data_IF_507556727394
#
_entry.id   IF_507556727394
#
_cell.length_a   1.000
_cell.length_b   1.000
_cell.length_c   1.000
_cell.angle_alpha   90.00
_cell.angle_beta   90.00
_cell.angle_gamma   90.00
#
_symmetry.space_group_name_H-M   'P 1'
#
loop_
_entity.id
_entity.type
_entity.pdbx_description
1 polymer ?
#
# COMPACT_ATOMS: atom_id res chain seq x y z
N UNK A 1 -34.29 20.44 20.31
CA UNK A 1 -33.97 18.87 20.53
C UNK A 1 -33.51 17.97 19.20
N UNK A 2 -34.23 18.89 18.13
CA UNK A 2 -34.00 18.40 17.13
C UNK A 2 -32.27 18.63 15.99
N UNK A 3 -31.39 19.40 16.82
CA UNK A 3 -30.32 19.64 16.58
C UNK A 3 -28.98 18.13 16.22
N UNK A 4 -29.65 17.42 16.89
CA UNK A 4 -28.79 15.86 17.14
C UNK A 4 -28.60 15.14 16.09
N UNK A 5 -29.61 15.43 15.60
CA UNK A 5 -30.11 13.93 14.61
C UNK A 5 -29.58 14.09 13.41
N UNK A 6 -29.13 15.37 12.54
CA UNK A 6 -28.12 15.68 11.15
C UNK A 6 -26.88 15.76 11.53
N UNK A 7 -26.06 15.93 12.97
CA UNK A 7 -24.88 15.77 13.04
C UNK A 7 -24.77 13.89 13.24
N UNK A 8 -25.91 13.55 13.68
CA UNK A 8 -25.51 11.73 13.75
C UNK A 8 -25.50 11.06 12.05
N UNK A 9 -26.10 12.05 11.61
CA UNK A 9 -26.86 11.32 10.40
C UNK A 9 -25.17 11.79 9.31
N UNK A 10 -24.81 12.63 9.61
CA UNK A 10 -23.47 12.89 9.17
C UNK A 10 -22.65 12.29 9.45
N UNK A 11 -22.63 11.80 10.54
CA UNK A 11 -21.25 10.88 11.48
C UNK A 11 -21.37 9.46 10.53
N UNK A 12 -22.67 8.93 10.18
CA UNK A 12 -23.32 8.12 9.39
C UNK A 12 -22.64 7.83 8.53
N UNK A 13 -22.83 8.47 7.55
CA UNK A 13 -22.66 9.02 6.02
C UNK A 13 -21.18 9.14 5.69
N UNK A 14 -20.01 9.63 6.77
CA UNK A 14 -18.88 9.51 6.98
C UNK A 14 -18.29 8.24 7.09
N UNK A 15 -18.85 7.51 8.05
CA UNK A 15 -18.34 6.72 8.24
C UNK A 15 -18.87 5.38 7.84
N UNK A 16 -19.97 5.16 6.92
CA UNK A 16 -20.33 4.05 5.76
C UNK A 16 -19.56 4.28 4.52
N UNK A 17 -18.76 5.57 4.49
CA UNK A 17 -18.13 5.53 2.91
C UNK A 17 -19.02 5.51 1.79
N UNK A 18 -20.78 6.11 2.32
CA UNK A 18 -21.26 6.33 0.87
C UNK A 18 -20.56 7.92 0.16
N UNK A 19 -19.75 7.42 -0.68
CA UNK A 19 -19.79 8.46 -1.26
C UNK A 19 -20.75 9.19 -1.92
N UNK A 20 -21.62 9.85 -1.68
CA UNK A 20 -22.09 11.11 -2.42
C UNK A 20 -22.10 10.63 -3.78
N UNK A 21 -23.09 8.94 -4.43
CA UNK A 21 -23.29 9.02 -5.79
C UNK A 21 -24.12 9.92 -6.23
N UNK A 22 -23.46 10.84 -6.29
CA UNK A 22 -23.99 12.61 -7.49
C UNK A 22 -24.22 12.37 -8.79
N UNK A 23 -23.28 11.08 -8.87
CA UNK A 23 -23.16 10.71 -10.73
C UNK A 23 -23.29 9.60 -10.77
N UNK A 24 -24.62 9.21 -10.57
CA UNK A 24 -24.60 7.73 -11.32
C UNK A 24 -25.57 8.44 -12.95
N UNK A 25 -25.13 8.23 -13.56
CA UNK A 25 -25.86 8.45 -15.19
C UNK A 25 -27.07 8.34 -15.29
N UNK A 26 -27.45 9.41 -15.33
CA UNK A 26 -28.72 9.56 -16.04
C UNK A 26 -30.21 8.22 -16.53
N UNK A 27 -30.82 7.99 -15.48
CA UNK A 27 -32.19 7.96 -15.41
C UNK A 27 -32.95 8.77 -15.05
N UNK A 28 -32.75 10.69 -15.73
CA UNK A 28 -33.86 11.34 -14.97
C UNK A 28 -33.52 12.08 -16.36
N UNK A 29 -33.00 11.80 -17.89
CA UNK A 29 -32.91 12.85 -18.40
C UNK A 29 -34.00 12.16 -19.76
N UNK A 30 -35.60 12.67 -19.86
CA UNK A 30 -35.98 12.24 -20.90
C UNK A 30 -35.60 13.49 -22.15
N UNK A 31 -34.30 13.48 -22.73
CA UNK A 31 -34.02 14.36 -23.67
C UNK A 31 -33.31 14.13 -25.14
N UNK A 32 -33.72 12.65 -25.22
CA UNK A 32 -33.48 12.34 -26.72
C UNK A 32 -34.61 10.97 -27.29
N UNK A 33 -35.60 11.29 -27.86
CA UNK A 33 -36.49 10.70 -28.12
C UNK A 33 -36.05 9.86 -29.70
N UNK A 34 -34.39 9.39 -29.28
CA UNK A 34 -34.44 8.65 -30.67
C UNK A 34 -33.75 7.49 -30.09
N UNK A 35 -33.14 6.98 -28.70
CA UNK A 35 -33.25 5.80 -28.34
C UNK A 35 -34.42 5.06 -27.79
N UNK A 36 -34.42 3.94 -28.46
CA UNK A 36 -36.24 2.63 -27.79
C UNK A 36 -35.68 2.32 -26.33
N UNK A 37 -36.26 3.06 -25.57
CA UNK A 37 -36.53 3.18 -24.08
C UNK A 37 -37.49 2.07 -23.72
N UNK A 38 -36.95 0.45 -23.62
CA UNK A 38 -38.00 -0.62 -23.62
C UNK A 38 -38.84 -0.43 -22.41
N UNK A 39 -38.86 0.03 -21.37
CA UNK A 39 -40.14 0.57 -20.56
C UNK A 39 -39.79 1.94 -20.49
N UNK A 40 -40.92 2.75 -20.98
CA UNK A 40 -41.05 4.67 -20.35
C UNK A 40 -41.76 4.88 -19.17
N UNK A 41 -41.23 5.38 -18.61
CA UNK A 41 -41.71 5.20 -17.02
C UNK A 41 -43.04 6.46 -16.98
N UNK A 42 -43.64 6.96 -18.46
CA UNK A 42 -44.42 7.64 -18.67
C UNK A 42 -46.08 6.65 -18.95
N UNK A 43 -45.61 5.64 -19.41
CA UNK A 43 -46.70 4.85 -19.87
C UNK A 43 -47.54 3.49 -18.07
N UNK A 44 -48.85 4.17 -18.23
CA UNK A 44 -49.87 3.26 -17.54
C UNK A 44 -49.82 1.53 -17.89
N UNK A 45 -50.06 1.58 -19.16
CA UNK A 45 -50.17 -0.10 -19.56
C UNK A 45 -48.83 -0.30 -20.01
N UNK A 46 -48.28 -1.89 -19.33
CA UNK A 46 -47.42 -2.17 -20.61
C UNK A 46 -48.16 -3.68 -21.02
N UNK A 47 -47.61 -3.32 -22.59
CA UNK A 47 -47.65 -4.85 -23.28
C UNK A 47 -47.02 -5.70 -22.88
N UNK A 48 -47.09 -6.84 -22.95
CA UNK A 48 -46.27 -8.11 -23.17
C UNK A 48 -44.96 -8.03 -24.06
N UNK A 49 -45.46 -7.22 -25.18
CA UNK A 49 -44.45 -7.14 -26.42
C UNK A 49 -43.20 -6.12 -25.87
N UNK A 50 -43.18 -5.00 -24.83
CA UNK A 50 -42.84 -3.94 -24.41
C UNK A 50 -42.09 -4.98 -23.07
N UNK A 51 -42.51 -5.50 -22.38
CA UNK A 51 -41.87 -6.57 -21.15
C UNK A 51 -40.59 -7.36 -22.29
N UNK A 52 -41.37 -7.91 -23.32
CA UNK A 52 -40.10 -8.62 -24.22
C UNK A 52 -38.60 -8.35 -24.42
N UNK A 53 -39.42 -6.91 -25.24
CA UNK A 53 -37.95 -5.78 -25.42
C UNK A 53 -36.91 -5.73 -24.62
N UNK A 54 -37.52 -5.06 -23.41
CA UNK A 54 -37.17 -4.90 -22.44
C UNK A 54 -35.72 -6.33 -21.84
N UNK A 55 -36.87 -7.83 -21.69
CA UNK A 55 -35.61 -8.50 -21.99
C UNK A 55 -34.75 -8.69 -22.78
N UNK A 56 -34.96 -8.25 -23.39
CA UNK A 56 -34.06 -8.73 -25.07
C UNK A 56 -32.47 -7.70 -24.99
N UNK A 57 -33.13 -6.63 -24.49
CA UNK A 57 -32.42 -5.44 -24.37
C UNK A 57 -31.30 -5.50 -22.92
N UNK A 58 -32.00 -5.96 -21.81
CA UNK A 58 -31.34 -6.79 -20.83
C UNK A 58 -30.27 -8.01 -21.06
N UNK A 59 -30.83 -9.10 -22.01
CA UNK A 59 -29.60 -9.81 -22.68
C UNK A 59 -28.66 -9.40 -23.30
N UNK A 60 -28.60 -8.62 -24.14
CA UNK A 60 -27.96 -7.74 -25.14
C UNK A 60 -26.88 -6.82 -23.96
N UNK A 61 -27.53 -6.08 -23.22
CA UNK A 61 -26.63 -5.41 -22.56
C UNK A 61 -25.51 -6.28 -21.52
N UNK A 62 -25.96 -7.57 -21.40
CA UNK A 62 -25.54 -8.26 -20.20
C UNK A 62 -24.20 -9.09 -21.01
N UNK A 63 -24.84 -9.25 -22.56
CA UNK A 63 -23.65 -10.50 -23.58
C UNK A 63 -22.86 -8.75 -23.61
N UNK A 64 -22.72 -7.45 -24.04
CA UNK A 64 -21.76 -6.49 -24.44
C UNK A 64 -21.33 -6.38 -23.23
N UNK A 65 -21.73 -6.36 -22.07
CA UNK A 65 -20.86 -6.37 -20.90
C UNK A 65 -19.80 -7.22 -20.64
N UNK A 66 -20.48 -8.56 -20.69
CA UNK A 66 -19.80 -9.78 -20.72
C UNK A 66 -18.18 -9.75 -21.39
N UNK A 67 -18.71 -9.48 -22.90
CA UNK A 67 -17.93 -9.07 -24.22
C UNK A 67 -16.67 -7.96 -23.65
N UNK A 68 -17.27 -7.16 -23.37
CA UNK A 68 -15.98 -5.83 -22.40
C UNK A 68 -15.38 -6.39 -21.19
N UNK A 69 -16.02 -7.08 -20.54
CA UNK A 69 -15.37 -7.63 -19.36
C UNK A 69 -14.34 -8.40 -19.93
N UNK A 70 -14.30 -9.26 -20.61
CA UNK A 70 -13.68 -10.47 -21.33
C UNK A 70 -12.49 -9.78 -21.87
N UNK A 71 -12.56 -8.57 -23.04
CA UNK A 71 -11.44 -8.09 -23.53
C UNK A 71 -10.46 -7.18 -22.29
N UNK A 72 -11.35 -6.86 -21.39
CA UNK A 72 -10.30 -5.85 -20.53
C UNK A 72 -9.48 -7.17 -19.59
N UNK A 73 -10.01 -7.87 -19.65
CA UNK A 73 -9.70 -9.22 -19.01
C UNK A 73 -8.53 -9.64 -19.88
N UNK A 74 -8.15 -9.60 -21.15
CA UNK A 74 -7.21 -10.19 -22.24
C UNK A 74 -6.42 -9.14 -22.01
N UNK A 75 -6.97 -7.79 -22.04
CA UNK A 75 -5.77 -6.37 -22.35
C UNK A 75 -5.05 -6.58 -20.77
N UNK A 76 -5.43 -6.63 -20.23
CA UNK A 76 -4.86 -6.57 -18.74
C UNK A 76 -3.69 -8.14 -18.73
N UNK A 77 -3.69 -9.13 -18.93
CA UNK A 77 -2.95 -10.33 -19.30
C UNK A 77 -1.98 -9.79 -20.30
N UNK A 78 -2.36 -9.37 -21.58
CA UNK A 78 -1.04 -8.80 -22.64
C UNK A 78 0.20 -7.88 -21.87
N UNK A 79 -0.96 -6.66 -21.22
CA UNK A 79 -0.16 -6.21 -20.14
C UNK A 79 1.23 -6.25 -19.22
N UNK A 80 0.49 -7.37 -18.35
CA UNK A 80 1.22 -8.16 -17.57
C UNK A 80 2.40 -9.20 -18.09
N UNK A 81 2.01 -9.82 -19.17
CA UNK A 81 2.99 -10.59 -20.22
C UNK A 81 3.90 -9.95 -20.18
N UNK A 82 3.99 -8.45 -21.27
CA UNK A 82 4.73 -7.68 -21.31
C UNK A 82 5.66 -7.29 -20.21
N UNK A 83 5.45 -6.61 -19.07
CA UNK A 83 5.88 -6.04 -18.03
C UNK A 83 6.88 -7.29 -17.96
N UNK A 84 6.42 -8.71 -17.48
CA UNK A 84 7.26 -9.94 -17.14
C UNK A 84 8.66 -10.06 -18.24
N UNK A 85 7.84 -9.53 -19.18
CA UNK A 85 9.21 -9.83 -20.19
C UNK A 85 9.98 -8.71 -20.05
N UNK A 86 9.64 -7.44 -20.08
CA UNK A 86 10.56 -6.36 -19.44
C UNK A 86 11.94 -7.00 -18.19
N UNK A 87 10.79 -6.80 -17.20
CA UNK A 87 11.58 -7.90 -15.99
C UNK A 87 12.70 -8.85 -15.93
N UNK A 88 12.59 -9.73 -17.12
CA UNK A 88 13.25 -10.88 -17.86
C UNK A 88 14.46 -10.28 -18.50
N UNK A 89 13.92 -9.09 -19.35
CA UNK A 89 15.03 -8.72 -20.31
C UNK A 89 16.19 -7.91 -19.03
N UNK A 90 15.72 -6.95 -18.34
CA UNK A 90 16.45 -6.41 -17.19
C UNK A 90 17.48 -7.22 -16.26
N UNK A 91 16.90 -8.43 -16.03
CA UNK A 91 17.85 -9.62 -15.15
C UNK A 91 19.18 -9.92 -16.10
N UNK A 92 18.12 -10.03 -16.97
CA UNK A 92 19.58 -10.64 -18.20
C UNK A 92 20.52 -9.60 -18.25
N UNK A 93 20.07 -8.47 -18.71
CA UNK A 93 21.28 -7.21 -18.91
C UNK A 93 21.85 -7.03 -17.44
N UNK A 94 21.57 -7.10 -16.06
CA UNK A 94 22.42 -6.90 -14.80
C UNK A 94 23.30 -8.40 -15.01
N UNK A 95 22.55 -9.08 -15.24
CA UNK A 95 23.92 -10.56 -15.63
C UNK A 95 25.11 -10.27 -16.18
N UNK A 96 24.57 -9.88 -17.82
CA UNK A 96 25.91 -9.87 -18.37
C UNK A 96 26.57 -8.10 -17.99
N UNK A 97 26.31 -7.26 -17.03
CA UNK A 97 27.12 -6.17 -16.92
C UNK A 97 27.80 -6.51 -15.66
N UNK A 98 26.86 -7.39 -14.69
CA UNK A 98 28.27 -8.30 -14.07
C UNK A 98 29.64 -8.57 -14.04
N UNK A 99 29.48 -9.39 -15.46
CA UNK A 99 30.39 -10.11 -15.91
C UNK A 99 31.33 -9.43 -16.64
N UNK A 100 31.09 -7.85 -17.75
CA UNK A 100 32.25 -7.17 -17.83
C UNK A 100 32.65 -6.83 -17.00
N UNK A 101 32.57 -6.52 -15.88
CA UNK A 101 33.54 -5.90 -14.78
C UNK A 101 34.65 -6.50 -14.22
N UNK A 102 34.89 -8.04 -14.64
CA UNK A 102 36.00 -9.15 -13.88
C UNK A 102 36.46 -9.70 -15.08
N UNK A 103 37.27 -7.87 -15.95
CA UNK A 103 38.21 -8.24 -16.72
C UNK A 103 39.69 -8.76 -16.21
N UNK A 104 40.34 -9.80 -16.78
CA UNK A 104 41.52 -10.09 -16.64
C UNK A 104 42.70 -9.72 -16.84
N UNK A 105 43.98 -9.50 -16.73
CA UNK A 105 44.82 -9.21 -17.31
C UNK A 105 45.41 -10.78 -18.37
N UNK A 106 44.90 -11.65 -18.52
CA UNK A 106 45.68 -12.76 -19.35
C UNK A 106 44.45 -13.19 -20.36
N UNK A 107 45.53 -13.30 -21.28
CA UNK A 107 44.43 -13.71 -22.78
C UNK A 107 43.85 -15.51 -22.60
N UNK A 108 44.18 -16.23 -21.63
CA UNK A 108 43.96 -17.50 -21.05
C UNK A 108 42.77 -17.74 -20.72
N UNK A 109 43.13 -17.00 -19.80
CA UNK A 109 41.83 -17.09 -18.34
C UNK A 109 40.76 -16.17 -18.64
N UNK A 110 40.71 -14.92 -19.62
CA UNK A 110 39.73 -14.15 -20.19
C UNK A 110 38.89 -15.06 -21.31
N UNK A 111 39.61 -16.24 -22.40
CA UNK A 111 38.85 -17.19 -22.84
C UNK A 111 37.77 -18.27 -22.06
N UNK A 112 38.89 -18.74 -21.17
CA UNK A 112 37.79 -19.72 -20.12
C UNK A 112 37.06 -18.84 -19.48
N UNK A 113 37.08 -17.84 -18.89
CA UNK A 113 36.07 -16.82 -18.00
C UNK A 113 34.75 -16.20 -18.73
N UNK A 114 34.81 -16.51 -20.59
CA UNK A 114 34.10 -16.19 -21.25
C UNK A 114 33.00 -17.33 -21.55
N UNK A 115 33.72 -18.64 -21.79
CA UNK A 115 33.19 -19.88 -21.96
C UNK A 115 32.30 -20.41 -20.86
N UNK A 116 33.11 -19.98 -19.45
CA UNK A 116 32.49 -20.26 -17.90
C UNK A 116 30.93 -19.49 -17.62
N UNK A 117 31.17 -17.97 -18.32
CA UNK A 117 30.28 -17.09 -18.41
C UNK A 117 29.01 -17.52 -19.06
N UNK A 118 28.94 -17.66 -20.72
CA UNK A 118 28.04 -18.09 -21.02
C UNK A 118 27.28 -19.33 -20.77
N UNK A 119 28.05 -20.09 -20.06
CA UNK A 119 27.74 -21.39 -19.60
C UNK A 119 26.97 -20.89 -18.50
N UNK A 120 27.30 -20.14 -17.40
CA UNK A 120 26.42 -19.74 -16.17
C UNK A 120 25.37 -18.75 -16.59
N UNK A 121 25.56 -18.05 -17.78
CA UNK A 121 24.02 -17.18 -18.32
C UNK A 121 22.92 -18.44 -18.72
N UNK A 122 24.03 -19.35 -19.46
CA UNK A 122 22.90 -20.45 -19.94
C UNK A 122 22.24 -20.97 -19.10
N UNK A 123 22.42 -21.35 -18.23
CA UNK A 123 22.02 -22.39 -17.24
C UNK A 123 21.37 -21.33 -16.08
N UNK A 124 21.35 -19.98 -15.63
CA UNK A 124 20.66 -18.98 -14.75
C UNK A 124 19.58 -18.75 -15.55
N UNK A 125 19.23 -18.58 -16.49
CA UNK A 125 18.01 -18.51 -17.32
C UNK A 125 17.23 -19.02 -17.01
N UNK A 126 16.49 -20.09 -17.01
CA UNK A 126 15.21 -21.00 -16.60
C UNK A 126 15.05 -20.67 -15.48
N UNK A 127 16.08 -20.59 -14.31
CA UNK A 127 16.29 -19.80 -12.83
C UNK A 127 15.33 -18.15 -12.61
N UNK A 128 15.70 -17.87 -13.94
CA UNK A 128 15.46 -16.50 -13.54
C UNK A 128 13.90 -16.52 -14.29
N UNK A 129 13.80 -17.16 -15.27
CA UNK A 129 12.34 -17.33 -16.33
C UNK A 129 11.84 -17.92 -15.31
N UNK A 130 11.76 -18.63 -14.54
CA UNK A 130 10.80 -19.56 -12.96
C UNK A 130 10.61 -18.46 -12.15
N UNK A 131 11.78 -17.86 -11.59
CA UNK A 131 11.64 -16.39 -10.21
C UNK A 131 10.37 -15.58 -11.31
N UNK A 132 10.59 -15.02 -12.58
CA UNK A 132 9.59 -14.10 -12.77
C UNK A 132 8.06 -14.73 -12.97
N UNK A 133 8.00 -15.78 -13.37
CA UNK A 133 6.96 -16.34 -13.96
C UNK A 133 6.13 -17.28 -12.20
N UNK A 134 7.02 -17.46 -11.64
CA UNK A 134 6.05 -18.13 -10.55
C UNK A 134 6.71 -17.13 -9.10
N UNK A 135 6.30 -16.26 -9.40
CA UNK A 135 6.11 -15.41 -8.13
C UNK A 135 5.72 -16.76 -6.34
N UNK A 136 6.18 -17.12 -5.97
CA UNK A 136 5.78 -17.84 -4.48
C UNK A 136 4.87 -16.61 -3.86
N UNK A 137 3.96 -17.54 -3.16
CA UNK A 137 2.37 -16.74 -2.40
C UNK A 137 3.23 -16.23 -1.43
N UNK A 138 4.48 -16.36 -0.97
CA UNK A 138 5.18 -16.09 0.64
C UNK A 138 6.52 -15.40 0.14
N UNK A 139 6.94 -14.67 1.21
CA UNK A 139 7.86 -14.22 1.54
C UNK A 139 9.12 -15.12 1.29
N UNK A 140 10.55 -14.72 1.07
CA UNK A 140 11.81 -15.54 0.33
C UNK A 140 12.34 -15.96 1.99
N UNK A 141 12.69 -17.42 1.85
CA UNK A 141 13.66 -17.63 2.92
C UNK A 141 15.16 -17.08 2.99
N UNK A 142 15.20 -16.88 3.84
CA UNK A 142 16.82 -16.28 4.04
C UNK A 142 16.82 -14.97 3.03
N UNK A 143 18.15 -14.01 3.72
CA UNK A 143 18.40 -12.70 3.17
C UNK A 143 18.49 -13.03 1.28
N UNK A 144 19.51 -14.03 1.01
CA UNK A 144 20.65 -14.44 -0.12
C UNK A 144 19.43 -14.25 -1.01
N UNK A 145 18.03 -14.84 -0.80
CA UNK A 145 17.02 -15.04 -1.50
C UNK A 145 16.24 -14.28 -1.65
N UNK A 146 15.79 -13.22 -0.25
CA UNK A 146 15.39 -11.73 -0.32
C UNK A 146 15.82 -11.13 -1.60
N UNK A 147 16.94 -10.72 -1.29
CA UNK A 147 17.81 -9.94 -2.31
C UNK A 147 18.23 -10.27 -4.04
N UNK A 148 18.27 -11.69 -4.08
CA UNK A 148 18.01 -12.07 -5.44
C UNK A 148 16.52 -11.66 -6.28
N UNK A 149 15.72 -11.86 -5.42
CA UNK A 149 14.29 -10.87 -5.66
C UNK A 149 13.66 -9.66 -5.74
N UNK A 150 15.28 -9.10 -5.60
CA UNK A 150 15.16 -7.56 -5.85
C UNK A 150 15.94 -6.91 -6.92
N UNK A 151 15.63 -5.76 -7.54
CA UNK A 151 16.39 -4.96 -8.55
C UNK A 151 17.83 -4.64 -8.05
N UNK A 152 18.94 -5.04 -8.56
CA UNK A 152 20.31 -4.77 -7.99
C UNK A 152 20.39 -3.08 -7.97
N UNK A 153 20.21 -2.52 -9.10
CA UNK A 153 20.37 -1.23 -9.33
C UNK A 153 19.36 -0.06 -9.23
N UNK A 154 19.11 0.87 -9.04
CA UNK A 154 18.05 2.34 -9.11
C UNK A 154 16.92 1.88 -8.59
N UNK A 155 16.84 1.34 -7.07
CA UNK A 155 16.06 1.70 -6.39
C UNK A 155 15.82 2.87 -5.87
N UNK A 156 14.37 3.25 -5.86
CA UNK A 156 14.43 4.58 -4.86
C UNK A 156 14.73 4.66 -3.52
N UNK A 157 14.72 5.78 -3.22
CA UNK A 157 15.29 6.25 -2.34
C UNK A 157 13.86 7.09 -1.17
N UNK A 158 12.79 7.08 -1.61
CA UNK A 158 11.56 7.71 -1.10
C UNK A 158 10.17 6.89 -1.71
N UNK A 159 9.61 6.00 -0.19
CA UNK A 159 8.27 5.18 -1.33
C UNK A 159 7.20 5.69 -0.37
N UNK A 160 6.20 5.60 -0.92
CA UNK A 160 4.93 6.02 -0.83
C UNK A 160 4.22 5.16 -0.89
N UNK A 161 3.43 4.50 0.90
CA UNK A 161 2.37 3.28 0.79
C UNK A 161 0.75 3.88 1.23
N UNK A 162 -0.05 3.34 0.18
CA UNK A 162 -1.50 4.37 0.78
C UNK A 162 -1.98 2.81 0.92
N UNK A 163 -2.57 2.67 2.31
CA UNK A 163 -3.34 1.78 2.58
C UNK A 163 -4.77 1.66 2.70
N UNK A 164 -5.54 0.80 1.83
CA UNK A 164 -7.16 0.85 2.43
C UNK A 164 -7.56 0.24 3.35
N UNK A 165 -8.70 1.10 4.20
CA UNK A 165 -9.73 0.36 4.95
C UNK A 165 -10.85 -0.39 4.09
N UNK A 166 -11.07 -1.63 4.45
CA UNK A 166 -12.13 -2.55 3.55
C UNK A 166 -13.39 -2.37 4.16
N UNK A 167 -14.51 -1.28 4.02
CA UNK A 167 -15.82 -1.10 4.74
C UNK A 167 -16.53 -2.14 4.79
N UNK A 168 -16.70 -2.57 6.20
CA UNK A 168 -18.16 -3.63 5.95
C UNK A 168 -19.40 -3.44 5.30
N UNK A 169 -19.31 -5.15 4.76
CA UNK A 169 -20.59 -4.86 3.76
C UNK A 169 -21.49 -5.08 4.36
N UNK A 170 -21.68 -4.82 5.56
CA UNK A 170 -23.10 -5.44 6.29
C UNK A 170 -24.25 -4.25 6.30
N UNK A 171 -25.33 -4.85 6.12
CA UNK A 171 -26.69 -3.93 5.52
C UNK A 171 -26.89 -3.41 6.98
N UNK A 172 -26.94 -1.98 6.94
CA UNK A 172 -27.46 -0.92 8.25
C UNK A 172 -29.00 -2.02 8.89
N UNK A 173 -28.88 -1.72 10.54
CA UNK A 173 -29.66 -2.15 11.19
C UNK A 173 -30.71 -1.80 11.01
N UNK A 174 -32.42 -2.04 11.01
CA UNK A 174 -33.38 -1.77 11.18
C UNK A 174 -33.70 -0.28 11.96
N UNK A 175 -33.99 0.61 11.97
CA UNK A 175 -34.43 1.39 12.48
C UNK A 175 -35.43 0.93 13.85
N UNK A 176 -35.00 1.71 15.25
CA UNK A 176 -36.01 1.31 16.30
C UNK A 176 -37.62 1.80 15.86
N UNK A 177 -38.38 0.74 16.19
CA UNK A 177 -39.73 1.05 16.26
C UNK A 177 -40.43 2.38 17.18
N UNK A 178 -40.58 3.66 16.80
CA UNK A 178 -40.99 4.70 17.32
C UNK A 178 -42.49 4.57 17.12
N UNK A 179 -42.81 5.16 18.96
CA UNK A 179 -44.43 5.50 18.52
C UNK A 179 -45.18 6.60 17.30
N UNK A 180 -45.65 5.75 16.53
CA UNK A 180 -46.52 7.34 15.74
C UNK A 180 -47.60 7.45 15.81
N UNK A 181 -48.44 8.37 15.64
CA UNK A 181 -49.84 8.99 15.65
C UNK A 181 -50.56 8.03 14.40
N UNK A 182 -51.88 7.17 15.05
CA UNK A 182 -52.64 6.12 13.68
C UNK A 182 -53.13 7.48 12.91
N UNK A 183 -53.99 7.01 11.95
CA UNK A 183 -54.84 7.79 11.61
C UNK A 183 -56.01 8.18 12.02
N UNK A 184 -56.43 7.39 13.01
CA UNK A 184 -57.71 7.69 14.35
C UNK A 184 -56.87 8.57 15.27
N UNK A 185 -55.92 9.03 15.05
CA UNK A 185 -55.19 9.90 16.49
C UNK A 185 -54.82 9.34 17.40
N UNK A 186 -54.90 8.02 17.37
CA UNK A 186 -54.53 7.21 18.65
C UNK A 186 -52.95 6.93 18.59
N UNK A 187 -52.18 7.08 19.65
CA UNK A 187 -50.87 6.50 19.92
C UNK A 187 -50.70 5.22 19.86
N UNK A 188 -49.63 4.67 18.76
CA UNK A 188 -49.76 3.30 19.18
C UNK A 188 -48.33 3.14 19.03
N UNK A 189 -48.08 2.27 20.21
CA UNK A 189 -47.04 2.07 20.93
C UNK A 189 -46.54 0.75 20.52
N UNK A 190 -45.59 0.82 19.99
CA UNK A 190 -44.71 -0.67 19.56
C UNK A 190 -44.64 -2.03 20.13
N UNK A 191 -45.10 -2.93 19.80
CA UNK A 191 -44.77 -3.79 20.61
C UNK A 191 -43.51 -4.47 21.25
N UNK A 192 -43.50 -4.76 22.56
CA UNK A 192 -42.36 -4.83 23.15
C UNK A 192 -41.68 -5.77 22.48
N UNK A 193 -41.82 -7.20 21.92
CA UNK A 193 -41.35 -8.17 20.98
C UNK A 193 -40.86 -7.31 19.42
N UNK A 194 -41.19 -6.31 19.42
CA UNK A 194 -40.12 -5.84 17.71
C UNK A 194 -39.16 -4.84 18.47
N UNK A 195 -39.25 -4.50 19.27
CA UNK A 195 -38.45 -3.29 20.22
C UNK A 195 -37.12 -4.38 20.22
N UNK A 196 -37.49 -5.29 21.16
CA UNK A 196 -36.55 -6.57 21.78
C UNK A 196 -35.82 -7.34 20.24
N UNK A 197 -36.69 -6.87 19.58
CA UNK A 197 -36.32 -7.71 18.19
C UNK A 197 -34.90 -6.57 17.57
N UNK A 198 -35.56 -5.73 16.99
CA UNK A 198 -34.56 -4.33 16.51
C UNK A 198 -33.13 -4.14 17.45
N UNK A 199 -33.45 -4.25 18.71
CA UNK A 199 -32.53 -4.21 19.63
C UNK A 199 -31.17 -5.25 19.43
N UNK A 200 -31.97 -6.56 19.35
CA UNK A 200 -31.15 -7.67 19.39
C UNK A 200 -30.24 -7.82 18.14
N UNK A 201 -31.14 -6.96 16.79
CA UNK A 201 -30.44 -6.94 15.52
C UNK A 201 -29.35 -5.94 15.46
N UNK A 202 -29.41 -4.70 16.52
CA UNK A 202 -28.97 -3.85 16.52
C UNK A 202 -27.34 -3.99 17.10
N UNK A 203 -27.46 -4.77 18.44
CA UNK A 203 -26.30 -5.52 18.99
C UNK A 203 -25.35 -6.74 18.30
N UNK A 204 -26.21 -6.96 17.22
CA UNK A 204 -25.58 -8.01 16.16
C UNK A 204 -24.57 -7.29 15.34
N UNK A 205 -25.51 -6.62 15.18
CA UNK A 205 -24.75 -5.79 13.72
C UNK A 205 -23.43 -4.52 14.33
N UNK A 206 -23.60 -4.08 15.66
CA UNK A 206 -22.33 -3.64 16.47
C UNK A 206 -21.17 -4.51 16.63
N UNK A 207 -21.38 -5.57 16.69
CA UNK A 207 -20.57 -6.84 17.36
C UNK A 207 -19.88 -7.48 16.52
N UNK A 208 -20.68 -7.47 15.37
CA UNK A 208 -19.98 -8.08 13.25
C UNK A 208 -19.46 -6.60 13.19
N UNK A 209 -19.59 -5.20 13.30
CA UNK A 209 -19.14 -4.18 12.82
C UNK A 209 -17.81 -3.92 14.05
N UNK A 210 -17.82 -4.42 14.94
CA UNK A 210 -16.53 -4.01 15.68
C UNK A 210 -15.26 -5.26 15.53
N UNK A 211 -15.90 -6.70 15.32
CA UNK A 211 -15.12 -7.51 14.82
C UNK A 211 -14.29 -7.19 13.49
N UNK A 212 -15.10 -6.83 12.58
CA UNK A 212 -14.88 -6.40 11.49
C UNK A 212 -13.35 -5.29 11.30
N UNK A 213 -14.03 -4.11 12.07
CA UNK A 213 -12.83 -3.37 12.50
C UNK A 213 -11.67 -3.94 12.88
N UNK A 214 -11.82 -4.81 14.03
CA UNK A 214 -10.45 -5.34 14.76
C UNK A 214 -9.77 -5.88 13.51
N UNK A 215 -10.50 -7.13 12.81
CA UNK A 215 -9.68 -7.71 11.69
C UNK A 215 -8.63 -7.06 11.08
N UNK A 216 -9.50 -5.79 10.45
CA UNK A 216 -8.85 -4.95 9.56
C UNK A 216 -7.76 -3.81 10.24
N UNK A 217 -8.39 -3.85 11.42
CA UNK A 217 -6.73 -3.12 11.83
C UNK A 217 -5.54 -4.34 12.23
N UNK A 218 -5.75 -5.35 12.62
CA UNK A 218 -4.72 -6.62 12.46
C UNK A 218 -4.26 -7.04 11.50
N UNK A 219 -4.76 -7.26 10.03
CA UNK A 219 -4.44 -6.92 8.36
C UNK A 219 -3.81 -5.87 8.66
N UNK A 220 -3.83 -4.24 8.76
CA UNK A 220 -3.34 -3.21 8.74
C UNK A 220 -1.53 -3.00 9.20
N UNK A 221 -1.80 -3.68 10.16
CA UNK A 221 -0.58 -3.50 11.00
C UNK A 221 0.41 -5.06 10.74
N UNK A 222 0.09 -5.82 10.14
CA UNK A 222 0.80 -6.80 9.32
C UNK A 222 0.94 -6.48 8.05
N UNK A 223 0.41 -6.02 7.65
CA UNK A 223 1.17 -5.31 5.90
C UNK A 223 1.98 -4.14 6.32
N UNK A 224 1.79 -2.99 6.91
CA UNK A 224 2.94 -2.39 7.63
C UNK A 224 4.33 -2.78 8.05
N UNK A 225 3.80 -3.64 8.97
CA UNK A 225 5.36 -4.21 9.75
C UNK A 225 5.80 -4.83 8.38
N UNK A 226 5.32 -6.13 7.65
CA UNK A 226 5.94 -6.47 6.63
C UNK A 226 6.39 -5.77 5.54
N UNK A 227 5.89 -4.56 5.04
CA UNK A 227 6.16 -3.58 4.24
C UNK A 227 7.60 -2.88 4.66
N UNK A 228 7.63 -2.59 5.80
CA UNK A 228 9.06 -1.59 6.58
C UNK A 228 9.95 -2.45 6.47
N UNK A 229 9.74 -3.75 7.17
CA UNK A 229 10.94 -4.96 7.40
C UNK A 229 11.60 -4.86 5.76
N UNK A 230 10.77 -5.17 4.81
CA UNK A 230 11.62 -5.30 3.58
C UNK A 230 12.12 -4.15 2.88
N UNK A 231 11.87 -3.18 3.25
CA UNK A 231 12.34 -1.69 2.92
C UNK A 231 13.62 -1.65 3.70
N UNK A 232 13.78 -2.16 5.50
CA UNK A 232 15.20 -2.13 5.70
C UNK A 232 15.84 -3.00 5.07
N UNK A 233 15.51 -3.95 4.73
CA UNK A 233 16.91 -5.01 3.40
C UNK A 233 17.01 -4.18 2.53
N UNK A 234 16.70 -3.36 2.09
CA UNK A 234 16.77 -2.33 0.21
C UNK A 234 17.76 -1.49 0.62
N UNK A 235 19.02 -1.44 0.51
CA UNK A 235 19.79 -0.64 1.04
C UNK A 235 19.36 1.19 0.37
N UNK A 236 19.01 1.48 -0.74
CA UNK A 236 18.84 3.00 -1.05
C UNK A 236 17.35 3.30 -0.21
N UNK A 237 16.42 2.76 0.16
CA UNK A 237 15.48 3.29 1.11
C UNK A 237 15.47 4.01 2.03
N UNK A 238 15.95 5.42 1.85
CA UNK A 238 15.77 6.22 3.48
C UNK A 238 14.59 6.41 4.36
N UNK A 239 13.27 7.09 3.13
CA UNK A 239 12.49 7.35 3.31
C UNK A 239 10.79 7.06 3.19
N UNK A 240 10.21 6.28 4.36
CA UNK A 240 8.89 5.89 4.14
C UNK A 240 7.74 6.72 4.50
N UNK A 241 6.37 6.62 3.33
CA UNK A 241 5.70 7.55 3.93
C UNK A 241 4.21 6.53 4.23
N UNK A 242 3.60 6.11 5.15
CA UNK A 242 2.41 5.27 5.21
C UNK A 242 1.50 5.86 5.60
N UNK A 243 0.34 5.95 4.65
CA UNK A 243 -0.80 7.15 4.58
C UNK A 243 -2.07 5.78 4.51
N UNK A 244 -2.79 6.09 5.64
CA UNK A 244 -4.29 5.36 6.00
C UNK A 244 -5.42 6.61 6.19
N UNK A 245 -6.35 6.43 4.97
CA UNK A 245 -7.36 7.31 5.33
C UNK A 245 -8.24 7.72 6.25
N UNK A 246 -8.40 6.29 7.06
CA UNK A 246 -9.36 7.21 8.28
C UNK A 246 -9.30 7.42 9.63
N UNK A 247 -7.93 7.00 9.28
CA UNK A 247 -7.36 7.19 10.74
C UNK A 247 -7.30 5.84 11.96
N UNK A 248 -8.28 5.01 11.18
CA UNK A 248 -9.41 3.95 12.27
C UNK A 248 -8.43 2.74 13.25
N UNK A 249 -7.17 2.89 12.15
CA UNK A 249 -6.55 1.70 12.66
C UNK A 249 -5.60 2.30 14.15
N UNK A 250 -5.54 4.11 14.44
CA UNK A 250 -4.57 4.58 15.24
C UNK A 250 -5.07 5.17 16.40
N UNK A 251 -6.64 5.61 15.93
CA UNK A 251 -7.36 6.33 17.15
C UNK A 251 -7.53 6.03 18.64
N UNK A 252 -7.65 4.67 18.62
CA UNK A 252 -8.07 3.62 19.51
C UNK A 252 -7.69 3.14 21.11
N UNK A 253 -6.33 3.20 20.47
CA UNK A 253 -5.37 2.58 21.66
C UNK A 253 -4.18 3.86 21.72
N UNK A 254 -4.05 3.89 23.18
CA UNK A 254 -2.82 4.86 23.57
C UNK A 254 -1.39 4.41 23.22
N UNK A 255 -1.50 2.92 22.57
CA UNK A 255 0.02 2.29 22.37
C UNK A 255 0.04 1.70 21.17
N UNK A 256 -0.87 2.47 20.11
CA UNK A 256 -0.46 1.73 18.76
C UNK A 256 0.64 1.53 18.63
N UNK A 257 0.98 2.99 18.43
CA UNK A 257 3.08 2.90 17.95
C UNK A 257 3.88 1.65 18.79
N UNK A 258 3.49 1.10 19.78
CA UNK A 258 4.10 -0.03 20.48
C UNK A 258 3.64 -1.12 19.63
N UNK A 259 2.22 -0.95 19.43
CA UNK A 259 2.00 -2.43 18.35
C UNK A 259 2.69 -2.40 16.88
N UNK A 260 2.79 -1.01 16.42
CA UNK A 260 3.48 -1.10 15.05
C UNK A 260 4.87 -1.20 15.44
N UNK A 261 5.63 -1.05 16.62
CA UNK A 261 7.45 -1.46 17.10
C UNK A 261 6.96 -3.00 16.95
N UNK A 262 6.06 -3.41 17.42
CA UNK A 262 6.27 -4.89 17.94
C UNK A 262 5.74 -5.65 16.40
N UNK A 263 4.87 -5.39 15.54
CA UNK A 263 4.95 -5.76 14.31
C UNK A 263 5.98 -5.60 13.50
N UNK A 264 7.43 -4.55 13.96
CA UNK A 264 8.30 -4.88 12.80
C UNK A 264 9.39 -5.95 13.39
N UNK A 265 8.76 -5.49 14.84
CA UNK A 265 10.18 -6.62 15.44
C UNK A 265 9.86 -8.02 15.49
N UNK A 266 8.57 -8.15 15.08
CA UNK A 266 8.49 -10.16 14.97
C UNK A 266 8.33 -10.16 13.37
N UNK A 267 8.14 -9.38 12.25
CA UNK A 267 8.77 -9.78 11.09
C UNK A 267 9.85 -9.77 11.28
N UNK A 268 10.93 -8.87 11.59
CA UNK A 268 12.47 -8.80 11.59
C UNK A 268 12.79 -10.14 12.59
N UNK A 269 12.80 -10.49 13.52
CA UNK A 269 12.73 -11.97 14.23
C UNK A 269 12.33 -13.37 13.30
N UNK A 270 11.59 -12.94 12.67
CA UNK A 270 10.21 -14.07 11.36
C UNK A 270 11.66 -14.21 10.93
N UNK A 271 12.42 -12.75 10.28
CA UNK A 271 13.42 -13.12 9.04
C UNK A 271 14.74 -13.81 9.46
N UNK A 272 15.15 -13.46 10.52
CA UNK A 272 16.28 -13.80 11.56
C UNK A 272 16.08 -15.44 11.72
N UNK A 273 15.10 -15.41 12.46
CA UNK A 273 15.20 -17.17 12.36
C UNK A 273 15.13 -17.64 11.06
N UNK A 274 14.72 -17.55 9.57
CA UNK A 274 15.17 -18.22 8.57
C UNK A 274 16.50 -17.84 7.62
N UNK A 275 17.28 -16.86 8.56
CA UNK A 275 18.94 -16.77 8.19
C UNK A 275 19.60 -17.80 8.17
N UNK A 276 20.61 -18.38 7.59
CA UNK A 276 21.85 -19.41 7.99
C UNK A 276 22.18 -18.12 8.53
N UNK A 277 23.30 -18.90 9.57
CA UNK A 277 24.42 -17.86 10.01
C UNK A 277 25.31 -16.83 9.95
N UNK A 278 25.96 -17.59 8.87
CA UNK A 278 26.29 -16.60 7.76
C UNK A 278 25.89 -15.16 7.05
N UNK A 279 24.65 -15.48 6.59
CA UNK A 279 23.28 -14.87 6.18
C UNK A 279 23.39 -13.35 7.41
N UNK A 280 23.10 -13.80 8.79
CA UNK A 280 22.60 -13.15 10.09
C UNK A 280 23.80 -12.26 10.19
N UNK A 281 24.84 -12.63 9.97
CA UNK A 281 26.05 -11.45 10.06
C UNK A 281 26.01 -10.54 8.92
N UNK A 282 25.83 -10.96 7.77
CA UNK A 282 25.46 -9.63 6.69
C UNK A 282 24.39 -8.79 6.87
N UNK A 283 22.80 -9.57 7.69
CA UNK A 283 21.75 -8.89 7.78
C UNK A 283 21.86 -7.78 9.35
N UNK A 284 22.86 -8.34 10.38
CA UNK A 284 23.25 -7.65 10.98
C UNK A 284 23.87 -5.90 10.75
N UNK A 285 24.03 -6.50 9.73
CA UNK A 285 25.41 -5.11 8.93
C UNK A 285 24.21 -3.63 8.01
N UNK A 286 23.33 -4.66 7.55
CA UNK A 286 22.37 -3.98 6.56
C UNK A 286 21.44 -3.47 7.39
N UNK A 287 20.82 -3.83 8.20
CA UNK A 287 19.98 -3.41 9.58
C UNK A 287 19.82 -1.84 9.95
N UNK A 288 19.03 -0.71 9.31
CA UNK A 288 18.87 0.45 9.77
C UNK A 288 18.56 1.06 11.15
N UNK A 289 18.91 1.79 11.56
CA UNK A 289 18.15 2.49 12.84
C UNK A 289 16.50 3.01 12.62
N UNK A 290 15.88 2.19 13.18
CA UNK A 290 14.33 2.88 12.06
C UNK A 290 13.63 3.70 13.33
N UNK A 291 13.36 4.93 11.89
CA UNK A 291 12.56 5.94 13.49
C UNK A 291 11.17 6.09 12.48
N UNK A 292 9.97 5.89 13.49
CA UNK A 292 9.46 6.32 13.19
C UNK A 292 8.41 7.91 13.84
N UNK A 293 7.89 8.01 13.28
CA UNK A 293 7.18 9.83 13.10
C UNK A 293 6.02 9.62 12.62
N UNK A 294 5.21 9.65 13.63
CA UNK A 294 3.50 10.20 13.62
C UNK A 294 3.18 11.75 12.81
N UNK A 295 2.63 11.97 11.77
CA UNK A 295 2.73 13.57 11.44
C UNK A 295 1.54 14.35 12.14
N UNK A 296 0.48 13.31 12.37
CA UNK A 296 -1.00 14.16 13.16
C UNK A 296 -0.51 14.33 14.59
N UNK A 297 0.35 13.10 15.50
CA UNK A 297 0.76 13.63 16.95
C UNK A 297 1.89 14.21 16.99
N UNK A 298 2.41 14.09 15.98
CA UNK A 298 4.07 15.04 15.91
C UNK A 298 4.76 14.40 16.90
N UNK A 299 4.78 12.55 17.47
CA UNK A 299 5.24 11.97 18.19
C UNK A 299 6.68 11.44 17.41
N UNK A 300 7.57 11.21 17.73
CA UNK A 300 8.96 10.73 17.31
C UNK A 300 9.60 9.45 17.62
N UNK A 301 9.55 8.13 17.40
CA UNK A 301 9.60 7.06 18.10
C UNK A 301 10.74 6.40 17.41
N UNK A 302 11.89 5.85 18.14
CA UNK A 302 13.25 4.96 17.60
C UNK A 302 12.76 3.13 18.09
N UNK A 303 12.63 2.48 17.21
CA UNK A 303 11.82 1.53 17.12
C UNK A 303 12.90 0.77 17.78
N UNK A 304 14.50 0.53 17.60
CA UNK A 304 15.41 0.06 18.18
C UNK A 304 16.49 0.83 19.94
N UNK A 305 15.48 1.71 20.02
CA UNK A 305 16.36 2.19 21.38
C UNK A 305 15.74 1.00 22.79
N UNK A 306 16.75 0.26 23.48
CA UNK A 306 16.12 -0.67 24.76
C UNK A 306 15.84 0.79 25.86
N UNK A 307 14.17 0.50 26.01
CA UNK A 307 13.98 0.83 27.04
C UNK A 307 14.87 0.34 28.24
N UNK A 308 15.79 1.55 29.18
CA UNK A 308 16.70 0.97 29.83
C UNK A 308 15.99 0.52 31.42
N UNK A 309 15.19 -0.98 31.30
CA UNK A 309 14.83 -2.27 32.55
C UNK A 309 16.20 -2.36 33.03
N UNK A 310 17.43 -2.18 33.67
CA UNK A 310 17.91 -2.99 34.79
C UNK A 310 17.40 -4.24 35.13
N UNK A 311 17.64 -5.74 34.62
CA UNK A 311 17.66 -6.87 34.80
C UNK A 311 18.78 -7.71 34.62
N UNK A 312 18.98 -8.36 36.06
CA UNK A 312 20.68 -8.99 35.90
C UNK A 312 21.03 -10.16 34.89
N UNK A 313 22.43 -10.27 34.05
CA UNK A 313 22.49 -11.14 33.26
C UNK A 313 22.77 -12.59 33.84
N UNK A 314 22.18 -14.02 33.24
CA UNK A 314 22.82 -15.16 32.83
C UNK A 314 21.84 -16.02 32.07
N UNK A 315 22.51 -15.93 30.65
CA UNK A 315 22.45 -17.45 29.89
C UNK A 315 22.92 -17.32 28.66
N UNK A 316 23.83 -17.48 28.14
CA UNK A 316 24.10 -17.57 26.36
C UNK A 316 22.77 -17.86 25.65
N UNK A 317 22.01 -16.58 25.16
CA UNK A 317 21.77 -16.82 24.28
C UNK A 317 22.06 -15.01 23.85
N UNK A 318 21.81 -15.40 22.16
CA UNK A 318 22.65 -14.12 21.29
C UNK A 318 21.32 -13.06 21.59
N UNK A 319 21.21 -12.40 23.00
CA UNK A 319 20.34 -11.35 22.89
C UNK A 319 20.23 -10.16 22.45
N UNK A 320 19.48 -9.78 22.04
CA UNK A 320 19.32 -8.34 21.24
C UNK A 320 20.08 -7.25 21.46
N UNK A 321 20.87 -7.37 22.26
CA UNK A 321 22.16 -6.27 22.86
C UNK A 321 22.45 -6.23 22.15
N UNK A 322 23.23 -7.34 21.97
CA UNK A 322 24.67 -7.84 20.35
C UNK A 322 23.73 -7.32 19.23
N UNK A 323 23.19 -6.90 18.70
CA UNK A 323 22.54 -6.41 17.96
C UNK A 323 22.86 -4.76 18.04
N UNK A 324 22.29 -4.17 19.37
CA UNK A 324 22.21 -2.93 19.67
C UNK A 324 23.19 -2.11 19.87
N UNK A 325 24.56 -3.09 19.89
CA UNK A 325 25.74 -1.97 20.62
C UNK A 325 26.41 -1.81 18.95
N UNK A 326 26.49 -1.81 18.09
CA UNK A 326 27.00 -1.45 16.77
C UNK A 326 26.32 -0.43 15.78
N UNK A 327 25.60 0.39 16.42
CA UNK A 327 24.27 1.01 15.91
C UNK A 327 24.82 3.14 15.91
N UNK A 328 25.80 3.26 16.46
CA UNK A 328 26.35 4.54 16.23
C UNK A 328 26.16 5.03 14.59
N UNK A 329 26.81 4.08 14.24
CA UNK A 329 27.81 4.74 12.65
C UNK A 329 26.42 3.95 11.54
N UNK A 330 25.22 3.29 11.59
CA UNK A 330 24.37 2.65 11.04
C UNK A 330 23.24 3.68 9.69
N UNK A 331 23.03 3.82 8.88
CA UNK A 331 21.54 4.24 8.00
C UNK A 331 20.44 4.11 8.67
N UNK A 332 20.26 5.30 8.77
CA UNK A 332 18.41 5.59 9.23
C UNK A 332 17.50 4.98 8.54
N UNK A 333 16.58 4.59 8.60
CA UNK A 333 15.36 4.48 7.92
C UNK A 333 14.44 5.22 8.65
N UNK A 334 13.41 6.35 7.73
CA UNK A 334 12.73 7.00 8.57
C UNK A 334 11.35 6.76 7.86
N UNK A 335 10.27 6.31 9.41
CA UNK A 335 8.91 6.16 8.54
C UNK A 335 7.68 6.92 9.14
N UNK A 336 7.55 7.81 8.00
CA UNK A 336 6.45 8.38 8.34
C UNK A 336 5.33 7.89 8.22
N UNK A 337 3.89 8.58 9.46
CA UNK A 337 3.00 8.08 9.57
C UNK A 337 2.20 8.91 8.90
N UNK A 338 1.00 8.91 8.16
CA UNK A 338 0.41 10.09 7.86
C UNK A 338 -1.41 9.44 7.79
N UNK A 339 -2.26 10.43 7.66
CA UNK A 339 -3.91 10.20 7.63
C UNK A 339 -4.27 11.53 6.89
N UNK A 340 -5.66 11.04 6.72
CA UNK A 340 -6.36 12.56 6.11
C UNK A 340 -6.64 13.70 6.81
N UNK A 341 -6.74 13.33 8.30
CA UNK A 341 -6.37 14.61 9.05
C UNK A 341 -5.63 15.96 8.70
N UNK A 342 -4.36 15.14 8.49
CA UNK A 342 -3.55 15.65 8.07
C UNK A 342 -3.44 16.98 7.57
N UNK A 343 -4.62 16.33 5.82
CA UNK A 343 -4.85 17.36 4.94
C UNK A 343 -5.70 18.63 5.54
N UNK A 344 -6.46 18.36 6.63
CA UNK A 344 -7.72 19.15 7.04
C UNK A 344 -7.58 20.08 7.97
N UNK A 345 -6.68 19.50 9.45
CA UNK A 345 -6.04 20.09 10.13
C UNK A 345 -4.57 21.26 10.00
N UNK A 346 -3.72 20.56 9.76
CA UNK A 346 -2.37 20.89 9.19
C UNK A 346 -2.38 22.18 7.90
N UNK A 347 -3.16 22.25 7.00
CA UNK A 347 -3.46 22.85 5.77
C UNK A 347 -4.04 24.23 6.26
N UNK A 348 -4.94 23.77 7.73
CA UNK A 348 -5.27 25.36 8.41
C UNK A 348 -4.01 25.86 9.22
N UNK A 349 -3.39 25.31 9.60
CA UNK A 349 -2.12 25.83 10.49
C UNK A 349 -1.13 26.96 9.33
N UNK A 350 -0.64 26.05 8.12
CA UNK A 350 -0.24 26.51 7.40
C UNK A 350 -1.23 27.78 6.81
N UNK A 351 -2.10 27.87 6.33
CA UNK A 351 -2.54 28.72 5.33
C UNK A 351 -2.81 29.84 6.59
N UNK A 352 -3.20 30.09 7.84
CA UNK A 352 -3.16 30.78 8.62
C UNK A 352 -1.25 31.44 8.63
N UNK A 353 -0.46 31.21 8.24
CA UNK A 353 0.69 32.06 7.90
C UNK A 353 1.57 32.06 6.79
N UNK A 354 0.49 31.85 5.68
CA UNK A 354 1.00 31.89 4.07
C UNK A 354 1.46 32.91 3.44
N UNK A 355 1.55 34.34 4.02
CA UNK A 355 1.94 35.44 3.75
C UNK A 355 3.56 34.99 3.80
N UNK A 356 4.41 34.47 4.19
CA UNK A 356 5.41 34.50 4.49
C UNK A 356 6.76 33.29 4.23
N UNK A 357 5.69 32.42 4.17
CA UNK A 357 6.46 30.93 3.79
C UNK A 357 6.88 30.29 2.11
N UNK A 358 8.19 30.13 2.23
CA UNK A 358 8.91 29.23 1.42
C UNK A 358 8.59 28.33 1.27
N UNK A 359 8.96 27.62 -0.08
CA UNK A 359 8.39 26.06 0.06
C UNK A 359 9.29 25.13 0.29
N UNK A 360 11.11 25.29 0.63
CA UNK A 360 12.12 25.04 1.43
C UNK A 360 12.06 25.35 3.05
N UNK A 361 10.58 25.84 3.78
CA UNK A 361 10.67 26.33 4.85
C UNK A 361 10.55 25.22 6.09
N UNK A 362 11.30 24.92 7.22
CA UNK A 362 11.42 23.78 7.98
C UNK A 362 9.66 23.98 8.40
N UNK A 363 8.95 24.89 8.61
CA UNK A 363 7.54 24.74 9.72
C UNK A 363 6.30 23.98 8.17
N UNK A 364 6.54 23.90 7.41
CA UNK A 364 6.05 23.06 6.06
C UNK A 364 6.60 21.98 6.25
N UNK A 365 7.50 21.41 5.90
CA UNK A 365 7.65 19.93 6.15
C UNK A 365 7.62 18.65 7.61
N UNK A 366 7.69 20.17 8.73
CA UNK A 366 7.20 19.40 9.82
C UNK A 366 5.42 19.04 9.80
N UNK A 367 4.65 19.77 8.97
CA UNK A 367 3.07 19.54 9.06
C UNK A 367 3.19 18.53 7.95
N UNK A 368 3.58 18.92 7.05
CA UNK A 368 3.44 17.64 6.21
C UNK A 368 4.28 16.71 5.64
N UNK A 369 4.44 15.37 4.78
CA UNK A 369 5.51 14.74 4.50
C UNK A 369 6.16 15.37 3.04
N UNK A 370 7.30 15.18 3.11
CA UNK A 370 8.30 15.33 1.43
C UNK A 370 6.93 14.42 0.56
N UNK A 371 7.13 14.83 -0.94
CA UNK A 371 6.41 13.96 -1.64
C UNK A 371 7.88 12.62 -2.01
N UNK A 372 6.87 11.60 -1.79
CA UNK A 372 8.19 10.61 -2.12
C UNK A 372 8.42 10.11 -3.57
N UNK A 373 9.15 9.74 -4.15
CA UNK A 373 10.16 9.24 -5.48
C UNK A 373 8.57 8.67 -6.19
N UNK A 374 8.20 7.53 -5.29
CA UNK A 374 7.33 6.78 -5.93
C UNK A 374 6.12 5.80 -5.03
N UNK A 375 5.06 5.91 -5.25
CA UNK A 375 3.58 6.22 -4.39
C UNK A 375 2.58 4.85 -4.59
N UNK A 376 2.43 3.85 -3.90
CA UNK A 376 2.22 2.49 -4.47
C UNK A 376 0.92 2.76 -3.07
N UNK A 377 -0.05 1.82 -3.93
CA UNK A 377 -1.61 1.84 -3.68
C UNK A 377 -2.02 0.57 -3.96
N UNK A 378 -2.16 -0.37 -2.66
CA UNK A 378 -2.44 -2.24 -2.87
C UNK A 378 -4.05 -1.95 -2.96
N UNK A 379 -4.43 -2.25 -4.20
CA UNK A 379 -5.66 -2.41 -4.43
C UNK A 379 -6.07 -3.72 -4.69
N UNK A 380 -7.18 -4.58 -3.84
CA UNK A 380 -7.93 -5.59 -4.14
C UNK A 380 -9.21 -5.66 -4.73
N UNK A 381 -9.27 -4.51 -4.48
CA UNK A 381 -11.02 -4.14 -5.11
C UNK A 381 -11.09 -3.57 -7.09
N UNK A 382 -12.02 -4.26 -7.59
CA UNK A 382 -11.76 -3.90 -9.03
C UNK A 382 -12.76 -2.23 -9.71
N UNK A 383 -12.80 -1.94 -8.57
CA UNK A 383 -13.47 -0.09 -8.59
C UNK A 383 -12.04 1.28 -9.00
N UNK A 384 -12.27 1.68 -9.96
CA UNK A 384 -11.76 2.26 -10.33
C UNK A 384 -12.30 3.74 -9.73
N UNK A 385 -11.04 4.46 -8.90
CA UNK A 385 -10.50 5.29 -8.43
C UNK A 385 -9.57 5.87 -8.03
N UNK A 386 -9.03 6.54 -9.04
CA UNK A 386 -7.47 6.87 -8.86
C UNK A 386 -7.30 7.74 -7.78
N UNK A 387 -7.91 8.00 -6.95
CA UNK A 387 -7.92 8.60 -5.74
C UNK A 387 -6.57 8.37 -4.68
N UNK A 388 -5.56 9.10 -4.27
CA UNK A 388 -4.57 8.70 -3.24
C UNK A 388 -5.24 9.09 -1.54
N UNK A 389 -6.92 8.81 -1.37
CA UNK A 389 -7.22 8.98 -0.23
C UNK A 389 -7.39 10.10 0.51
N UNK A 390 -6.63 11.37 -0.30
CA UNK A 390 -6.28 12.88 0.71
C UNK A 390 -5.22 12.85 1.44
N UNK A 391 -4.34 11.87 0.90
CA UNK A 391 -2.75 12.05 0.96
C UNK A 391 -2.10 13.78 0.90
N UNK A 392 -1.47 14.07 1.25
CA UNK A 392 -1.39 15.34 1.42
C UNK A 392 0.40 15.47 1.33
N UNK A 393 1.17 16.25 0.60
CA UNK A 393 2.49 15.63 0.41
C UNK A 393 3.38 17.38 -0.13
N UNK A 394 4.55 17.44 0.09
CA UNK A 394 4.64 18.70 -0.26
C UNK A 394 5.31 18.21 -1.48
N UNK A 395 5.81 18.87 -2.75
CA UNK A 395 6.66 19.47 -3.93
C UNK A 395 7.31 19.91 -3.92
N UNK A 396 8.75 19.73 -3.79
CA UNK A 396 9.77 20.43 -3.52
C UNK A 396 10.16 21.05 -4.55
N UNK A 397 9.73 20.95 -6.26
CA UNK A 397 9.19 22.12 -7.43
C UNK A 397 8.23 21.55 -7.96
N UNK A 398 7.14 22.54 -7.81
CA UNK A 398 5.63 22.48 -8.75
C UNK A 398 6.19 22.09 -10.04
N UNK A 399 6.93 22.59 -10.58
CA UNK A 399 7.52 22.36 -12.31
C UNK A 399 7.87 20.74 -12.44
N UNK A 400 8.42 20.19 -11.41
CA UNK A 400 8.82 18.90 -11.65
C UNK A 400 8.34 17.89 -11.68
N UNK A 401 7.33 17.09 -12.09
CA UNK A 401 6.61 16.24 -11.50
C UNK A 401 7.15 14.59 -11.54
N UNK A 402 7.48 14.75 -10.13
CA UNK A 402 8.43 13.67 -9.58
C UNK A 402 7.72 12.46 -9.02
N UNK A 403 6.73 12.34 -9.20
CA UNK A 403 5.85 11.87 -8.46
C UNK A 403 4.68 10.66 -9.71
N UNK A 404 5.13 9.62 -9.58
CA UNK A 404 4.64 7.94 -9.84
C UNK A 404 3.73 7.18 -8.92
N UNK A 405 3.06 7.45 -9.37
CA UNK A 405 1.93 6.58 -8.39
C UNK A 405 1.29 5.47 -8.98
N UNK A 406 1.21 4.21 -8.99
CA UNK A 406 1.29 3.07 -9.24
C UNK A 406 0.05 1.96 -8.59
N UNK A 407 -0.66 1.68 -9.13
CA UNK A 407 -1.58 0.46 -8.94
C UNK A 407 -1.65 -0.35 -9.25
N UNK A 408 -1.58 -1.76 -8.77
CA UNK A 408 -1.25 -3.04 -9.29
C UNK A 408 -2.91 -3.54 -8.78
N UNK A 409 -3.60 -3.70 -9.37
CA UNK A 409 -5.16 -4.79 -9.20
C UNK A 409 -4.71 -6.02 -9.65
N UNK A 410 -4.14 -6.44 -9.78
CA UNK A 410 -4.08 -7.74 -10.16
C UNK A 410 -3.15 -8.73 -8.93
N UNK A 411 -3.09 -7.83 -8.21
CA UNK A 411 -1.75 -8.41 -7.22
C UNK A 411 -2.10 -7.85 -5.99
N UNK A 412 -2.52 -9.04 -4.68
CA UNK A 412 -2.67 -8.98 -3.72
C UNK A 412 -1.63 -7.89 -3.06
N UNK A 413 -0.94 -7.74 -1.69
CA UNK A 413 -0.55 -7.16 -0.70
C UNK A 413 0.28 -8.41 -0.46
N UNK A 414 1.76 -8.44 -0.76
CA UNK A 414 2.63 -9.43 -0.03
C UNK A 414 3.98 -9.13 -1.22
N UNK A 415 5.17 -10.30 -0.91
CA UNK A 415 6.60 -9.70 -1.03
C UNK A 415 6.54 -9.68 -2.69
N UNK A 416 5.59 -10.77 -3.63
CA UNK A 416 5.37 -10.58 -5.16
C UNK A 416 5.00 -9.34 -5.45
N UNK A 417 3.76 -8.50 -4.76
CA UNK A 417 3.71 -7.31 -4.73
C UNK A 417 5.07 -6.24 -4.45
N UNK A 418 5.46 -6.41 -3.77
CA UNK A 418 6.86 -5.14 -3.40
C UNK A 418 8.21 -5.68 -4.49
N UNK A 419 8.03 -6.98 -4.49
CA UNK A 419 8.65 -7.37 -5.71
C UNK A 419 8.72 -6.34 -6.79
N UNK A 420 7.43 -6.82 -7.54
CA UNK A 420 7.10 -6.33 -8.82
C UNK A 420 7.29 -5.08 -8.77
N UNK A 421 6.64 -3.92 -7.89
CA UNK A 421 6.74 -2.83 -7.54
C UNK A 421 8.54 -1.95 -7.99
N UNK A 422 9.43 -2.43 -6.83
CA UNK A 422 10.62 -1.83 -7.31
C UNK A 422 10.84 -2.37 -8.79
N UNK A 423 10.55 -3.49 -9.56
CA UNK A 423 11.28 -3.31 -10.85
C UNK A 423 10.60 -2.56 -11.87
N UNK A 424 8.78 -2.09 -11.59
CA UNK A 424 7.85 -1.25 -12.32
C UNK A 424 8.83 0.23 -12.13
N UNK A 425 9.70 0.51 -11.14
CA UNK A 425 10.30 1.48 -10.68
C UNK A 425 11.60 1.61 -11.34
N UNK A 426 12.11 0.93 -11.82
CA UNK A 426 13.73 0.61 -12.55
C UNK A 426 13.12 0.80 -13.77
N UNK A 427 11.91 0.11 -14.22
CA UNK A 427 11.96 -0.23 -15.91
C UNK A 427 11.44 1.21 -16.38
N UNK A 428 10.55 2.16 -15.31
CA UNK A 428 10.04 3.87 -15.51
C UNK A 428 11.15 4.70 -15.51
N UNK A 429 12.04 4.51 -14.76
CA UNK A 429 13.21 5.58 -14.84
C UNK A 429 14.60 4.81 -14.53
N UNK A 430 14.63 4.58 -15.98
CA UNK A 430 15.95 3.89 -16.45
C UNK A 430 17.04 4.64 -16.03
N UNK A 431 18.25 3.40 -15.24
CA UNK A 431 19.36 4.01 -14.68
C UNK A 431 20.18 5.24 -15.78
N UNK A 432 20.54 6.18 -15.42
CA UNK A 432 21.11 7.32 -16.19
C UNK A 432 22.80 7.37 -15.26
N UNK A 433 23.77 6.82 -16.25
CA UNK A 433 25.15 6.90 -15.51
C UNK A 433 25.57 7.93 -15.14
N UNK A 434 26.21 8.34 -13.65
CA UNK A 434 25.73 9.49 -13.50
C UNK A 434 27.18 10.51 -14.25
N UNK A 435 26.88 11.74 -14.42
CA UNK A 435 27.79 12.56 -15.10
C UNK A 435 29.03 12.62 -14.30
N UNK A 436 30.31 12.72 -14.97
CA UNK A 436 31.57 12.30 -14.99
C UNK A 436 32.32 13.17 -13.58
N UNK A 437 31.15 14.30 -13.14
CA UNK A 437 31.14 15.55 -12.58
C UNK A 437 30.60 15.18 -10.97
N UNK A 438 30.19 14.58 -10.38
CA UNK A 438 29.63 13.85 -9.43
C UNK A 438 29.93 12.59 -8.54
N UNK A 439 30.36 13.05 -7.72
CA UNK A 439 31.60 11.76 -6.89
C UNK A 439 30.23 10.79 -6.83
N UNK A 440 30.41 9.98 -7.18
CA UNK A 440 29.49 8.73 -6.45
C UNK A 440 29.58 8.56 -4.84
N UNK A 441 28.19 8.35 -4.11
CA UNK A 441 28.70 7.69 -3.06
C UNK A 441 28.23 6.11 -2.40
N UNK A 442 28.24 5.76 -3.44
CA UNK A 442 28.46 4.40 -3.79
C UNK A 442 29.42 2.94 -4.05
N UNK A 443 30.73 4.09 -4.02
CA UNK A 443 31.98 3.93 -4.02
C UNK A 443 32.54 2.80 -3.09
N UNK A 444 31.99 2.52 -1.84
CA UNK A 444 32.71 2.26 -0.30
C UNK A 444 32.11 0.87 -0.80
N UNK A 445 31.15 0.07 -0.97
CA UNK A 445 30.38 -0.82 -0.10
C UNK A 445 31.07 -2.22 -1.01
N UNK A 446 31.84 -1.73 -2.73
CA UNK A 446 32.39 -2.53 -3.50
C UNK A 446 33.94 -3.10 -3.36
N UNK A 447 34.33 -2.11 -2.55
CA UNK A 447 36.17 -2.56 -2.51
C UNK A 447 36.62 -3.14 -1.17
N UNK A 448 35.90 -3.69 -0.32
CA UNK A 448 36.07 -3.92 0.82
C UNK A 448 35.84 -5.40 0.58
N UNK A 449 35.66 -5.93 -0.61
CA UNK A 449 35.78 -7.83 -0.55
C UNK A 449 37.04 -8.09 -0.91
N UNK A 450 38.20 -7.27 -1.24
CA UNK A 450 39.28 -7.73 -1.72
C UNK A 450 40.52 -6.54 -0.80
N UNK A 451 40.31 -6.68 0.48
CA UNK A 451 41.95 -6.88 1.25
C UNK A 451 41.81 -7.97 2.08
#
# INVERSE_FOLDING_TARGET
MFKNRKEKQVLYETLAGVQDVGELPVTSLNIYSSYNHGLDSGKENYTTYDIFVAHVFKILLTYIIFVYMRLYDMHELILHMVELLRILRLDIRYLINDYVRINSLSYFQNLLTEISFYWHVGSSIPGIFWKVFNPWSGTPIGLDNFLQHIPKSNTPSSLGLVLHYHPPLLKPPPEMPQPYLDSDRKIQVPQKKDVQYAIAIRSEYFAQYQAHVASERVRLLREIGQFITWCCLVPTVETLTIVEKKAICWEEEADFIDSIKNAILVELVALSNTCEPEELNKLKRLLPQIVVINKFSKATYTVNESEIETYEVTQQEVTLDDIITSYQDQRTLTVILCDSRVRTTNYQVVTSKAEDLKADDPEFNNQFPPTPEYIISPRNTRGVSHSLEGFACIDEDPNVSNMTVVHFLHLKFGFPFFSRMLYHYVLEKPYTPPSKDEPQANSTFVNDITR
#
